data_IF_113532568864
#
_entry.id   IF_113532568864
#
_cell.length_a   1.000
_cell.length_b   1.000
_cell.length_c   1.000
_cell.angle_alpha   90.00
_cell.angle_beta   90.00
_cell.angle_gamma   90.00
#
_symmetry.space_group_name_H-M   'P 1'
#
loop_
_entity.id
_entity.type
_entity.pdbx_description
1 polymer ?
#
# COMPACT_ATOMS: atom_id res chain seq x y z
N UNK A 1 -2.88 24.42 2.47
CA UNK A 1 -4.65 24.03 2.38
C UNK A 1 -4.68 25.04 1.08
N UNK A 2 -3.77 24.87 -0.05
CA UNK A 2 -3.79 25.56 -1.35
C UNK A 2 -3.80 24.62 -2.00
N UNK A 3 -3.30 23.27 -1.80
CA UNK A 3 -3.66 22.11 -2.71
C UNK A 3 -5.01 21.52 -3.13
N UNK A 4 -5.97 21.97 -2.47
CA UNK A 4 -7.41 21.52 -2.80
C UNK A 4 -8.23 22.50 -3.22
N UNK A 5 -7.88 24.10 -3.45
CA UNK A 5 -8.54 24.86 -3.75
C UNK A 5 -8.82 24.97 -5.72
N UNK A 6 -7.35 24.87 -5.69
CA UNK A 6 -7.21 24.45 -7.10
C UNK A 6 -6.80 23.28 -7.85
N UNK A 7 -7.46 21.90 -7.64
CA UNK A 7 -7.17 20.56 -8.37
C UNK A 7 -8.40 19.91 -8.62
N UNK A 8 -9.13 20.32 -9.25
CA UNK A 8 -10.32 19.16 -9.95
C UNK A 8 -9.37 17.34 -10.36
N UNK A 9 -8.73 17.57 -11.21
CA UNK A 9 -8.00 16.84 -11.30
C UNK A 9 -7.18 15.68 -10.66
N UNK A 10 -6.72 16.34 -9.02
CA UNK A 10 -5.71 15.68 -7.90
C UNK A 10 -7.50 14.78 -7.54
N UNK A 11 -8.33 16.02 -7.30
CA UNK A 11 -9.10 14.93 -6.23
C UNK A 11 -10.38 13.89 -7.58
N UNK A 12 -10.12 13.87 -8.94
CA UNK A 12 -10.35 13.31 -9.50
C UNK A 12 -10.16 11.91 -9.97
N UNK A 13 -8.60 11.96 -9.33
CA UNK A 13 -7.66 10.96 -10.06
C UNK A 13 -7.65 10.33 -7.92
N UNK A 14 -7.33 10.74 -7.32
CA UNK A 14 -7.69 10.09 -6.04
C UNK A 14 -8.31 9.02 -5.89
N UNK A 15 -9.82 9.69 -6.35
CA UNK A 15 -11.28 8.78 -6.09
C UNK A 15 -10.88 7.97 -6.94
N UNK A 16 -10.41 7.94 -8.16
CA UNK A 16 -10.09 6.67 -9.12
C UNK A 16 -9.02 5.71 -8.29
N UNK A 17 -9.51 4.24 -8.84
CA UNK A 17 -8.42 2.98 -8.39
C UNK A 17 -7.84 3.53 -9.59
N UNK A 18 -6.48 2.73 -9.18
CA UNK A 18 -5.04 2.78 -10.27
C UNK A 18 -5.48 1.69 -10.96
N UNK A 19 -5.65 1.90 -12.33
CA UNK A 19 -5.68 1.32 -13.58
C UNK A 19 -5.16 -0.39 -13.70
N UNK A 20 -4.41 -0.78 -12.82
CA UNK A 20 -3.66 -2.32 -13.23
C UNK A 20 -3.43 -2.30 -10.97
N UNK A 21 -3.49 -3.37 -11.02
CA UNK A 21 -2.75 -4.09 -10.28
C UNK A 21 -1.60 -5.01 -10.46
N UNK A 22 -0.65 -4.48 -8.98
CA UNK A 22 0.53 -5.01 -8.78
C UNK A 22 0.80 -6.08 -7.75
N UNK A 23 1.37 -7.15 -8.37
CA UNK A 23 1.73 -7.91 -7.62
C UNK A 23 3.04 -8.05 -7.25
N UNK A 24 3.74 -8.16 -5.68
CA UNK A 24 5.16 -8.53 -5.51
C UNK A 24 4.79 -9.99 -5.32
N UNK A 25 5.95 -10.55 -6.46
CA UNK A 25 6.08 -12.03 -6.53
C UNK A 25 7.52 -12.51 -5.08
N UNK A 26 7.23 -13.49 -4.52
CA UNK A 26 8.25 -13.98 -3.36
C UNK A 26 8.94 -14.97 -4.07
N UNK A 27 10.06 -14.30 -4.14
CA UNK A 27 11.43 -15.24 -4.99
C UNK A 27 12.04 -16.01 -4.42
N UNK A 28 11.82 -16.47 -3.22
CA UNK A 28 12.22 -17.50 -2.26
C UNK A 28 11.41 -18.58 -2.62
N UNK A 29 10.33 -18.74 -3.08
CA UNK A 29 9.17 -19.22 -3.11
C UNK A 29 9.07 -19.74 -5.01
N UNK A 30 8.60 -20.89 -5.11
CA UNK A 30 8.45 -21.08 -6.71
C UNK A 30 6.75 -20.51 -6.90
N UNK A 31 7.09 -19.89 -8.14
CA UNK A 31 6.03 -19.36 -8.91
C UNK A 31 5.64 -19.52 -9.98
N UNK A 32 4.23 -20.12 -10.49
CA UNK A 32 4.41 -20.42 -11.89
C UNK A 32 3.23 -19.53 -12.31
N UNK A 33 3.45 -18.40 -13.28
CA UNK A 33 2.44 -17.63 -14.24
C UNK A 33 1.68 -18.25 -14.63
N UNK A 34 1.61 -19.28 -15.26
CA UNK A 34 0.67 -20.46 -15.86
C UNK A 34 -0.46 -20.56 -15.39
N UNK A 35 -0.74 -20.86 -13.80
CA UNK A 35 -1.54 -20.61 -12.62
C UNK A 35 -2.67 -19.45 -12.86
N UNK A 36 -1.88 -17.95 -13.21
CA UNK A 36 -2.76 -16.91 -13.12
C UNK A 36 -3.15 -16.68 -14.75
N UNK A 37 -2.89 -17.12 -15.54
CA UNK A 37 -3.17 -17.62 -16.85
C UNK A 37 -4.64 -18.62 -17.37
N UNK A 38 -4.55 -19.45 -16.38
CA UNK A 38 -5.25 -20.63 -15.88
C UNK A 38 -6.63 -19.93 -15.43
N UNK A 39 -6.35 -19.09 -14.64
CA UNK A 39 -7.24 -18.24 -13.72
C UNK A 39 -8.15 -17.41 -14.45
N UNK A 40 -7.61 -16.77 -15.31
CA UNK A 40 -7.36 -15.53 -16.25
C UNK A 40 -8.98 -16.31 -17.00
N UNK A 41 -8.30 -17.51 -17.93
CA UNK A 41 -8.89 -18.29 -18.44
C UNK A 41 -10.28 -18.87 -18.02
N UNK A 42 -10.60 -18.68 -16.91
CA UNK A 42 -11.59 -19.45 -16.07
C UNK A 42 -12.64 -18.14 -15.75
N UNK A 43 -12.19 -17.08 -15.60
CA UNK A 43 -12.76 -15.85 -14.57
C UNK A 43 -13.75 -15.61 -16.53
N UNK A 44 -12.50 -15.36 -17.46
CA UNK A 44 -12.92 -15.27 -19.00
C UNK A 44 -14.65 -15.72 -19.41
N UNK A 45 -14.80 -16.77 -18.90
CA UNK A 45 -15.94 -17.75 -19.27
C UNK A 45 -17.25 -17.05 -17.91
N UNK A 46 -17.01 -16.90 -16.77
CA UNK A 46 -17.98 -16.07 -16.32
C UNK A 46 -18.50 -14.55 -16.04
N UNK A 47 -17.49 -14.14 -17.43
CA UNK A 47 -17.53 -12.61 -17.58
C UNK A 47 -18.02 -12.42 -19.34
N UNK A 48 -18.39 -13.88 -19.33
CA UNK A 48 -18.37 -13.95 -21.19
C UNK A 48 -18.40 -13.23 -21.94
N UNK A 49 -16.65 -12.97 -21.91
CA UNK A 49 -15.79 -12.42 -23.05
C UNK A 49 -14.55 -13.64 -23.44
N UNK A 50 -14.14 -13.05 -24.30
CA UNK A 50 -13.20 -13.74 -25.39
C UNK A 50 -11.62 -13.21 -24.96
N UNK A 51 -11.46 -11.50 -24.74
CA UNK A 51 -10.09 -10.71 -24.68
C UNK A 51 -9.78 -11.45 -22.93
N UNK A 52 -8.54 -11.87 -22.85
CA UNK A 52 -7.86 -11.88 -21.73
C UNK A 52 -7.16 -10.39 -21.52
N UNK A 53 -7.09 -9.96 -19.83
CA UNK A 53 -6.23 -8.95 -19.59
C UNK A 53 -4.62 -9.04 -19.89
N UNK A 54 -3.88 -7.73 -19.80
CA UNK A 54 -2.38 -8.31 -20.19
C UNK A 54 -1.97 -8.74 -18.91
N UNK A 55 -1.21 -9.02 -19.01
CA UNK A 55 0.12 -9.41 -17.44
C UNK A 55 1.52 -9.68 -17.96
N UNK A 56 2.40 -8.49 -17.41
CA UNK A 56 3.81 -9.43 -17.49
C UNK A 56 4.69 -8.80 -16.65
N UNK A 57 5.84 -9.00 -16.17
CA UNK A 57 6.91 -8.73 -15.48
C UNK A 57 7.01 -7.46 -15.80
N UNK A 58 7.41 -6.40 -15.15
CA UNK A 58 7.94 -5.59 -15.17
C UNK A 58 9.49 -5.27 -14.47
N UNK A 59 10.04 -6.35 -12.93
CA UNK A 59 10.84 -6.77 -13.04
C UNK A 59 10.41 -8.27 -12.54
N UNK A 60 11.43 -8.85 -12.33
CA UNK A 60 11.37 -10.36 -12.05
C UNK A 60 10.49 -10.56 -10.64
N UNK A 61 10.40 -10.02 -9.88
CA UNK A 61 9.69 -10.31 -8.67
C UNK A 61 8.56 -8.75 -8.92
N UNK A 62 8.14 -8.37 -10.03
CA UNK A 62 6.50 -7.48 -9.53
C UNK A 62 5.83 -7.71 -11.07
N UNK A 63 4.76 -8.45 -10.94
CA UNK A 63 3.97 -8.67 -11.88
C UNK A 63 2.50 -7.60 -12.07
N UNK A 64 2.70 -7.06 -13.26
CA UNK A 64 1.56 -6.32 -13.34
C UNK A 64 0.75 -7.23 -14.22
N UNK A 65 -0.89 -6.34 -13.54
CA UNK A 65 -2.29 -6.86 -14.31
C UNK A 65 -3.36 -5.60 -14.49
N UNK A 66 -3.23 -6.06 -16.03
CA UNK A 66 -4.03 -4.88 -16.19
C UNK A 66 -5.80 -5.27 -16.20
N UNK A 67 -6.67 -4.07 -16.63
CA UNK A 67 -8.17 -4.46 -16.36
C UNK A 67 -8.65 -5.42 -17.88
N UNK A 68 -9.81 -5.69 -17.44
CA UNK A 68 -10.99 -6.53 -18.77
C UNK A 68 -10.70 -5.57 -19.74
N UNK A 69 -10.34 -5.45 -20.68
CA UNK A 69 -10.51 -4.86 -21.72
C UNK A 69 -12.00 -4.77 -22.59
N UNK A 70 -12.53 -5.86 -23.03
CA UNK A 70 -13.83 -6.11 -23.31
C UNK A 70 -15.27 -6.45 -22.36
N UNK A 71 -14.79 -6.40 -20.95
CA UNK A 71 -15.84 -7.34 -20.22
C UNK A 71 -17.34 -6.09 -19.61
N UNK A 72 -18.49 -5.63 -19.55
CA UNK A 72 -19.62 -4.87 -19.45
C UNK A 72 -19.75 -5.15 -18.46
N UNK A 73 -20.16 -4.47 -17.67
CA UNK A 73 -20.70 -3.86 -16.70
C UNK A 73 -22.14 -3.93 -16.61
N UNK A 74 -22.94 -5.08 -16.20
CA UNK A 74 -24.32 -4.98 -16.30
C UNK A 74 -24.89 -5.09 -15.12
N UNK A 75 -25.88 -3.59 -14.71
CA UNK A 75 -26.32 -4.12 -13.51
C UNK A 75 -27.75 -5.14 -13.28
N UNK A 76 -27.85 -5.65 -12.23
CA UNK A 76 -28.72 -6.63 -11.45
C UNK A 76 -30.09 -6.33 -11.09
N UNK A 77 -29.97 -4.53 -10.24
CA UNK A 77 -30.80 -3.92 -9.80
C UNK A 77 -31.08 -4.50 -8.84
N UNK A 78 -30.57 -5.57 -7.88
CA UNK A 78 -30.49 -5.50 -6.64
C UNK A 78 -30.05 -5.23 -5.86
N UNK A 79 -29.82 -4.44 -5.05
CA UNK A 79 -28.81 -3.31 -4.55
C UNK A 79 -27.80 -4.24 -3.00
N UNK A 80 -26.36 -4.03 -2.98
CA UNK A 80 -25.76 -4.29 -1.31
C UNK A 80 -25.41 -3.40 -1.32
N UNK A 81 -25.71 -2.61 -0.13
CA UNK A 81 -24.47 -1.49 0.31
C UNK A 81 -23.20 -2.19 1.25
N UNK A 82 -22.35 -1.90 1.30
CA UNK A 82 -21.30 -1.30 1.89
C UNK A 82 -20.55 -0.21 2.28
N UNK A 83 -19.48 -0.10 3.25
CA UNK A 83 -19.04 0.97 3.88
C UNK A 83 -17.97 1.54 2.89
N UNK A 84 -17.38 2.26 3.09
CA UNK A 84 -16.42 2.94 1.77
C UNK A 84 -14.76 2.49 2.20
N UNK A 85 -14.56 1.96 2.86
CA UNK A 85 -13.35 0.95 2.90
C UNK A 85 -13.65 -0.12 1.97
N UNK A 86 -14.72 -1.17 2.31
CA UNK A 86 -15.41 -1.93 1.43
C UNK A 86 -15.26 -1.59 0.07
N UNK A 87 -16.07 -0.46 -0.45
CA UNK A 87 -15.72 -0.44 -1.67
C UNK A 87 -14.85 0.22 -2.36
N UNK A 88 -13.38 0.59 -1.42
CA UNK A 88 -12.53 0.99 -1.99
C UNK A 88 -11.61 -0.25 -2.86
N UNK A 89 -11.91 -1.56 -1.54
CA UNK A 89 -11.19 -2.87 -1.51
C UNK A 89 -12.02 -3.15 -2.89
N UNK A 90 -13.24 -3.41 -2.98
CA UNK A 90 -13.70 -3.88 -4.55
C UNK A 90 -13.49 -3.42 -5.59
N UNK A 91 -13.20 -2.06 -5.51
CA UNK A 91 -12.82 -1.33 -6.52
C UNK A 91 -11.53 -2.01 -7.21
N UNK A 92 -10.67 -2.40 -6.47
CA UNK A 92 -9.28 -2.82 -6.12
C UNK A 92 -8.93 -4.04 -6.70
N UNK A 93 -10.47 -4.87 -6.95
CA UNK A 93 -10.53 -6.61 -7.13
C UNK A 93 -10.51 -7.29 -6.09
N UNK A 94 -11.81 -6.97 -5.03
CA UNK A 94 -12.05 -7.60 -3.97
C UNK A 94 -13.40 -8.14 -4.08
N UNK A 95 -12.97 -9.25 -3.19
CA UNK A 95 -14.75 -9.44 -2.78
C UNK A 95 -15.47 -8.57 -1.45
N UNK A 96 -16.60 -8.81 -1.26
CA UNK A 96 -17.24 -8.46 -0.23
C UNK A 96 -17.21 -9.35 0.92
N UNK A 97 -16.54 -8.93 1.98
CA UNK A 97 -16.39 -9.70 3.23
C UNK A 97 -17.31 -8.75 3.84
N UNK A 98 -18.11 -9.72 4.82
CA UNK A 98 -19.23 -9.93 5.95
C UNK A 98 -19.18 -8.54 6.70
N UNK A 99 -17.94 -8.62 7.55
CA UNK A 99 -17.95 -6.99 7.91
C UNK A 99 -18.28 -5.72 7.34
N UNK A 100 -17.92 -5.47 6.21
CA UNK A 100 -17.80 -4.70 5.21
C UNK A 100 -19.11 -4.00 4.81
N UNK A 101 -20.39 -5.00 5.14
CA UNK A 101 -22.11 -4.87 4.67
C UNK A 101 -22.82 -4.22 5.20
N UNK A 102 -23.48 -3.32 5.30
CA UNK A 102 -24.08 -2.09 5.89
C UNK A 102 -25.61 -2.35 5.67
N UNK A 103 -26.22 -2.68 4.15
CA UNK A 103 -27.40 -3.10 3.55
C UNK A 103 -27.75 -3.79 3.02
N UNK A 104 -28.43 -4.86 3.22
CA UNK A 104 -29.01 -6.24 2.41
C UNK A 104 -30.42 -6.01 2.27
N UNK A 105 -31.38 -6.21 1.02
CA UNK A 105 -32.70 -6.17 1.02
C UNK A 105 -32.84 -7.33 1.43
N UNK A 106 -34.40 -7.18 1.84
CA UNK A 106 -34.89 -8.37 2.31
C UNK A 106 -35.17 -9.71 1.13
N UNK A 107 -35.34 -9.18 0.20
CA UNK A 107 -36.08 -10.32 -0.90
C UNK A 107 -34.80 -10.60 -1.89
N UNK A 108 -33.64 -11.12 -1.26
CA UNK A 108 -32.78 -11.53 -1.79
C UNK A 108 -32.83 -12.51 -1.86
N UNK A 109 -31.74 -13.97 -2.69
CA UNK A 109 -31.03 -15.52 -2.48
C UNK A 109 -30.15 -15.47 -2.63
N UNK A 110 -29.25 -16.76 -2.47
CA UNK A 110 -28.51 -16.96 -2.14
C UNK A 110 -27.73 -17.20 -4.05
N UNK A 111 -26.80 -17.20 -4.43
CA UNK A 111 -26.38 -16.91 -5.81
C UNK A 111 -26.92 -16.07 -6.62
N UNK A 112 -28.03 -15.16 -6.21
CA UNK A 112 -28.11 -14.33 -7.05
C UNK A 112 -26.94 -13.41 -7.82
N UNK A 113 -27.13 -12.79 -8.49
CA UNK A 113 -26.82 -11.30 -9.19
C UNK A 113 -26.71 -10.56 -8.24
N UNK A 114 -26.41 -8.90 -7.69
CA UNK A 114 -26.09 -8.04 -6.92
C UNK A 114 -25.43 -7.05 -7.39
N UNK A 115 -25.85 -5.82 -7.27
CA UNK A 115 -25.32 -4.55 -7.47
C UNK A 115 -24.19 -4.11 -6.05
N UNK A 116 -23.07 -3.89 -6.37
CA UNK A 116 -22.03 -3.12 -4.73
C UNK A 116 -22.47 -2.08 -4.80
N UNK A 117 -22.64 -1.11 -3.87
CA UNK A 117 -22.65 0.23 -4.05
C UNK A 117 -21.93 0.44 -2.76
N UNK A 118 -21.41 1.54 -2.52
CA UNK A 118 -20.29 1.84 -1.45
C UNK A 118 -21.47 3.07 -1.07
N UNK A 119 -21.23 3.32 0.44
CA UNK A 119 -21.58 4.72 1.04
C UNK A 119 -20.50 5.56 1.53
N UNK A 120 -20.69 6.86 0.69
CA UNK A 120 -19.84 7.35 0.70
C UNK A 120 -19.65 8.69 2.17
N UNK A 121 -20.68 8.33 2.83
CA UNK A 121 -21.27 9.85 3.53
C UNK A 121 -21.14 9.40 5.32
N UNK A 122 -21.17 7.76 5.09
CA UNK A 122 -21.50 7.02 6.19
C UNK A 122 -22.91 6.53 6.71
N UNK A 123 -24.24 7.78 6.12
CA UNK A 123 -24.92 7.67 6.25
C UNK A 123 -25.97 6.22 6.48
N UNK A 124 -25.52 5.48 5.77
CA UNK A 124 -26.43 3.94 5.94
C UNK A 124 -26.07 3.28 7.08
N UNK A 125 -27.42 3.12 7.78
CA UNK A 125 -27.30 2.16 9.17
C UNK A 125 -26.85 0.74 8.80
N UNK A 126 -26.05 0.11 9.88
CA UNK A 126 -26.03 -1.16 9.71
C UNK A 126 -27.46 -1.79 9.81
N UNK A 127 -27.25 -2.89 8.79
CA UNK A 127 -28.55 -4.30 8.96
C UNK A 127 -29.96 -3.02 8.60
N UNK A 128 -29.79 -2.24 7.44
CA UNK A 128 -30.70 -1.44 6.64
C UNK A 128 -31.26 -2.51 5.60
N UNK A 129 -32.83 -2.35 5.55
CA UNK A 129 -33.10 -3.43 5.18
C UNK A 129 -34.55 -2.87 3.81
N UNK A 130 -34.39 -1.77 3.79
CA UNK A 130 -34.91 -0.98 2.79
C UNK A 130 -34.12 -0.31 1.93
N UNK A 131 -34.12 0.22 0.60
CA UNK A 131 -33.83 0.57 -0.28
C UNK A 131 -33.03 1.72 0.13
N UNK A 132 -31.19 2.02 -0.01
CA UNK A 132 -30.31 3.34 0.38
C UNK A 132 -30.73 4.02 -0.64
N UNK A 133 -31.26 5.39 -0.15
CA UNK A 133 -31.21 6.63 -1.21
C UNK A 133 -30.46 7.73 -0.87
N UNK A 134 -29.73 7.48 0.51
CA UNK A 134 -28.47 8.38 0.07
C UNK A 134 -27.54 8.37 -0.70
N UNK A 135 -26.44 8.81 -0.70
CA UNK A 135 -25.32 9.09 -1.80
C UNK A 135 -24.62 7.78 -1.68
N UNK A 136 -24.75 6.99 -2.71
CA UNK A 136 -23.62 5.62 -3.25
C UNK A 136 -23.21 5.58 -4.45
N UNK A 137 -22.08 4.90 -4.06
CA UNK A 137 -21.05 4.50 -5.56
C UNK A 137 -21.08 3.79 -6.10
N UNK A 138 -21.72 2.78 -7.43
CA UNK A 138 -21.62 1.12 -8.04
C UNK A 138 -20.10 0.91 -7.98
N UNK A 139 -19.27 0.26 -7.27
CA UNK A 139 -18.24 -0.53 -7.48
C UNK A 139 -18.04 -1.58 -7.63
N UNK A 140 -18.86 -2.25 -8.10
CA UNK A 140 -19.18 -3.53 -9.06
C UNK A 140 -20.60 -4.37 -9.12
N UNK A 141 -20.28 -5.37 -9.55
CA UNK A 141 -21.24 -6.46 -9.67
C UNK A 141 -20.75 -8.11 -8.78
N UNK A 142 -21.52 -8.89 -8.14
CA UNK A 142 -20.74 -10.20 -7.84
C UNK A 142 -21.87 -10.97 -7.15
N UNK A 143 -21.86 -12.26 -7.17
CA UNK A 143 -23.06 -13.15 -6.88
C UNK A 143 -23.15 -13.05 -5.09
N UNK A 144 -24.54 -12.90 -4.81
CA UNK A 144 -24.47 -13.31 -3.15
C UNK A 144 -24.23 -14.40 -2.98
N UNK A 145 -23.39 -14.44 -1.38
CA UNK A 145 -23.07 -15.83 -0.82
C UNK A 145 -23.73 -15.75 0.87
N UNK A 146 -23.97 -14.78 1.43
CA UNK A 146 -24.78 -14.46 2.61
C UNK A 146 -26.19 -13.95 2.51
N UNK A 147 -26.94 -14.22 3.44
CA UNK A 147 -28.27 -13.50 3.64
C UNK A 147 -28.20 -12.90 4.44
N UNK A 148 -29.61 -11.81 5.02
CA UNK A 148 -29.33 -10.64 5.83
C UNK A 148 -29.36 -11.61 7.08
N UNK A 149 -29.63 -12.59 7.13
CA UNK A 149 -29.91 -13.12 8.52
C UNK A 149 -28.40 -13.72 8.93
N UNK A 150 -27.75 -14.25 8.49
CA UNK A 150 -25.95 -14.23 8.10
C UNK A 150 -25.45 -13.54 8.81
N UNK A 151 -25.75 -12.34 8.16
CA UNK A 151 -24.81 -10.97 8.55
C UNK A 151 -25.34 -10.07 9.79
N UNK A 152 -26.41 -10.20 10.47
CA UNK A 152 -27.34 -9.31 10.98
C UNK A 152 -28.15 -9.91 12.04
N UNK A 153 -28.48 -11.20 12.17
CA UNK A 153 -29.69 -11.49 13.24
C UNK A 153 -29.26 -12.40 14.26
N UNK A 154 -27.78 -13.03 13.55
CA UNK A 154 -27.14 -14.21 14.69
C UNK A 154 -26.28 -13.59 15.59
N UNK A 155 -26.24 -12.29 16.26
CA UNK A 155 -25.59 -11.72 17.42
C UNK A 155 -23.97 -11.71 17.58
N UNK A 156 -23.72 -12.87 16.70
CA UNK A 156 -21.90 -12.64 16.09
C UNK A 156 -21.65 -11.88 15.07
N UNK A 157 -20.31 -10.89 15.11
CA UNK A 157 -19.76 -10.77 14.43
C UNK A 157 -19.51 -11.35 12.80
N UNK A 158 -20.02 -11.32 11.56
CA UNK A 158 -20.15 -12.39 10.38
C UNK A 158 -18.32 -12.14 9.82
N UNK A 159 -18.23 -13.56 9.68
CA UNK A 159 -16.85 -13.33 8.76
C UNK A 159 -17.42 -14.46 7.35
N UNK A 160 -16.38 -13.77 6.33
CA UNK A 160 -16.47 -14.61 5.22
C UNK A 160 -16.68 -14.13 4.18
N UNK A 161 -16.87 -14.47 3.19
CA UNK A 161 -17.40 -13.71 1.85
C UNK A 161 -19.25 -13.76 1.86
N UNK A 162 -19.36 -12.35 2.14
CA UNK A 162 -20.72 -12.03 1.55
C UNK A 162 -21.25 -11.95 0.28
N UNK A 163 -20.25 -11.41 -0.86
CA UNK A 163 -20.64 -11.11 -1.74
C UNK A 163 -19.38 -11.69 -2.89
N UNK A 164 -19.64 -12.50 -3.62
CA UNK A 164 -18.46 -13.27 -4.52
C UNK A 164 -18.38 -12.10 -5.68
N UNK A 165 -17.52 -11.05 -5.43
CA UNK A 165 -17.38 -9.79 -6.30
C UNK A 165 -17.01 -10.92 -7.94
N UNK A 166 -18.12 -10.95 -8.70
CA UNK A 166 -17.91 -11.00 -10.51
C UNK A 166 -16.66 -10.12 -11.21
N UNK A 167 -17.43 -8.55 -11.27
CA UNK A 167 -16.62 -7.81 -11.69
C UNK A 167 -16.26 -6.30 -11.09
N UNK A 168 -15.63 -5.97 -10.71
CA UNK A 168 -15.55 -4.87 -10.11
C UNK A 168 -16.00 -3.32 -11.45
N UNK A 169 -16.68 -2.38 -11.02
CA UNK A 169 -16.40 -0.96 -11.97
C UNK A 169 -14.87 -0.65 -12.51
N UNK A 170 -13.84 -1.29 -11.30
CA UNK A 170 -12.62 -0.70 -12.43
C UNK A 170 -12.25 -1.48 -13.27
N UNK A 171 -13.00 -2.77 -13.56
CA UNK A 171 -12.35 -4.05 -14.44
C UNK A 171 -11.16 -4.57 -14.44
N UNK A 172 -10.79 -4.70 -13.23
CA UNK A 172 -9.37 -5.36 -12.46
C UNK A 172 -10.26 -6.43 -11.84
N UNK A 173 -9.05 -7.72 -12.45
CA UNK A 173 -9.73 -8.60 -12.12
C UNK A 173 -9.98 -9.54 -10.67
N UNK A 174 -10.27 -10.08 -10.00
CA UNK A 174 -10.43 -10.55 -8.68
C UNK A 174 -9.67 -11.43 -8.33
N UNK A 175 -8.04 -11.38 -8.08
CA UNK A 175 -7.49 -12.12 -8.06
C UNK A 175 -7.06 -12.00 -6.52
N UNK A 176 -7.29 -13.40 -5.95
CA UNK A 176 -7.25 -13.44 -4.18
C UNK A 176 -6.75 -14.61 -3.87
N UNK A 177 -5.95 -14.91 -2.92
CA UNK A 177 -5.69 -15.65 -2.16
C UNK A 177 -5.69 -16.99 -2.16
N UNK A 178 -7.07 -17.31 -3.06
CA UNK A 178 -7.08 -18.93 -3.50
C UNK A 178 -6.19 -19.57 -4.55
N UNK A 179 -5.93 -18.56 -5.50
CA UNK A 179 -5.08 -18.78 -6.41
C UNK A 179 -4.04 -19.48 -6.63
N UNK A 180 -3.29 -18.94 -5.51
CA UNK A 180 -1.69 -19.35 -5.15
C UNK A 180 -1.74 -19.78 -3.96
N UNK A 181 -0.88 -20.45 -3.26
CA UNK A 181 -0.43 -20.59 -2.30
C UNK A 181 0.28 -19.61 -1.26
N UNK A 182 -0.48 -19.66 -0.05
CA UNK A 182 -0.04 -18.13 1.05
C UNK A 182 1.52 -18.22 0.67
N UNK A 183 1.82 -16.75 0.42
CA UNK A 183 3.33 -15.90 0.52
C UNK A 183 3.73 -16.27 -0.88
N UNK A 184 3.34 -16.83 -1.13
CA UNK A 184 4.06 -17.22 -2.96
C UNK A 184 3.66 -15.38 -4.07
N UNK A 185 2.58 -14.48 -3.43
CA UNK A 185 2.33 -13.22 -4.25
C UNK A 185 1.71 -12.53 -3.06
N UNK A 186 1.78 -11.01 -3.12
CA UNK A 186 1.78 -10.65 -2.39
C UNK A 186 0.96 -8.97 -3.22
N UNK A 187 -0.39 -8.56 -2.92
CA UNK A 187 -0.55 -7.45 -3.09
C UNK A 187 0.26 -6.59 -2.82
N UNK A 188 0.51 -5.76 -3.42
CA UNK A 188 1.48 -4.41 -3.14
C UNK A 188 1.58 -3.42 -4.11
N UNK A 189 1.23 -2.24 -3.37
CA UNK A 189 1.14 -1.05 -4.62
C UNK A 189 2.41 -0.56 -5.25
N UNK A 190 2.59 -0.42 -6.90
CA UNK A 190 4.13 -0.20 -7.19
C UNK A 190 4.91 0.64 -6.66
N UNK A 191 4.80 1.90 -6.06
CA UNK A 191 5.74 2.39 -5.28
C UNK A 191 6.11 2.15 -4.26
N UNK A 192 5.57 1.30 -3.31
CA UNK A 192 6.11 0.37 -2.26
C UNK A 192 6.96 -0.73 -2.82
N UNK A 193 6.84 -1.22 -3.57
CA UNK A 193 7.83 -2.29 -4.15
C UNK A 193 8.85 -1.61 -5.08
N UNK A 194 8.26 -0.69 -5.54
CA UNK A 194 9.83 0.41 -5.32
C UNK A 194 10.86 0.85 -5.04
N UNK A 195 10.27 1.55 -3.64
CA UNK A 195 10.57 1.62 -2.11
C UNK A 195 11.61 0.29 -1.90
N UNK A 196 11.20 -1.25 -1.96
CA UNK A 196 12.51 -1.78 -2.21
C UNK A 196 13.92 -2.20 -2.76
N UNK A 197 13.39 -2.05 -3.65
CA UNK A 197 14.35 -1.43 -5.31
C UNK A 197 15.58 0.01 -4.90
N UNK A 198 14.57 0.57 -4.17
CA UNK A 198 15.75 1.90 -3.87
C UNK A 198 16.76 1.13 -2.41
N UNK A 199 15.87 0.75 -1.72
CA UNK A 199 16.82 -0.20 -0.60
C UNK A 199 18.01 -0.49 -0.99
N UNK A 200 17.93 -1.36 -1.52
CA UNK A 200 18.36 -2.81 -2.49
C UNK A 200 19.45 -3.49 -1.77
N UNK A 201 18.42 -4.41 -1.14
CA UNK A 201 18.88 -4.87 0.22
C UNK A 201 19.97 -6.28 -0.27
N UNK A 202 21.18 -6.32 0.43
CA UNK A 202 22.24 -7.33 -0.31
C UNK A 202 21.98 -8.06 1.10
N UNK A 203 22.81 -9.42 1.10
CA UNK A 203 23.33 -10.55 2.12
C UNK A 203 23.98 -10.17 2.66
N UNK A 204 24.22 -10.14 4.36
CA UNK A 204 24.88 -9.92 5.20
C UNK A 204 24.72 -8.64 5.56
N UNK A 205 24.12 -7.69 5.40
CA UNK A 205 23.81 -6.59 5.43
C UNK A 205 23.08 -6.46 6.99
N UNK A 206 23.34 -5.48 7.95
CA UNK A 206 22.14 -4.88 9.04
C UNK A 206 21.16 -3.89 8.48
N UNK A 207 19.86 -4.23 8.69
CA UNK A 207 18.79 -3.57 8.09
C UNK A 207 17.98 -3.26 9.06
N UNK A 208 17.94 -2.18 9.22
CA UNK A 208 16.52 -1.69 10.31
C UNK A 208 15.68 -0.47 9.36
N UNK A 209 14.32 -2.02 9.45
CA UNK A 209 12.90 -0.97 9.54
C UNK A 209 11.93 -0.51 10.38
N UNK A 210 12.31 0.53 10.52
CA UNK A 210 11.63 1.57 11.90
C UNK A 210 10.28 1.48 12.27
N UNK A 211 9.72 1.19 11.18
CA UNK A 211 8.20 0.88 10.94
C UNK A 211 7.09 0.15 9.99
N UNK A 212 7.68 -1.32 10.34
CA UNK A 212 7.20 -2.20 9.59
C UNK A 212 5.99 -2.91 9.33
N UNK A 213 5.34 -2.66 10.63
CA UNK A 213 4.21 -3.46 10.00
C UNK A 213 3.15 -3.04 9.04
N UNK A 214 2.25 -3.81 8.13
CA UNK A 214 2.50 -5.12 8.79
C UNK A 214 3.64 -6.20 7.84
N UNK A 215 4.55 -5.41 7.37
CA UNK A 215 5.79 -6.24 6.95
C UNK A 215 5.91 -6.65 5.40
N UNK A 216 5.47 -5.96 4.65
CA UNK A 216 5.32 -6.02 3.32
C UNK A 216 6.72 -5.33 2.90
N UNK A 217 6.92 -4.36 3.34
CA UNK A 217 8.96 -4.03 2.63
C UNK A 217 9.36 -4.68 3.44
N UNK A 218 9.22 -4.90 4.80
CA UNK A 218 10.39 -5.98 5.99
C UNK A 218 10.78 -7.38 4.91
N UNK A 219 9.89 -7.67 4.38
CA UNK A 219 9.74 -9.36 3.72
C UNK A 219 9.89 -9.14 2.33
N UNK A 220 9.83 -7.58 1.75
CA UNK A 220 10.66 -7.57 0.53
C UNK A 220 12.26 -7.38 0.12
N UNK A 221 12.25 -6.50 1.59
CA UNK A 221 14.02 -6.26 1.92
C UNK A 221 14.60 -7.80 2.00
N UNK A 222 13.85 -8.85 2.60
CA UNK A 222 14.34 -10.48 3.23
C UNK A 222 14.59 -11.13 1.68
N UNK A 223 13.64 -10.70 0.76
CA UNK A 223 13.73 -11.49 -0.34
C UNK A 223 14.64 -11.08 -1.48
N UNK A 224 14.89 -9.36 -1.46
CA UNK A 224 16.11 -8.92 -2.09
C UNK A 224 17.07 -9.92 -1.74
N UNK A 225 17.53 -10.00 -0.49
CA UNK A 225 18.64 -10.42 0.06
C UNK A 225 19.24 -12.15 -0.45
N UNK A 226 18.11 -12.70 -0.68
CA UNK A 226 17.57 -13.87 -0.57
C UNK A 226 17.20 -14.94 0.84
N UNK A 227 16.92 -13.75 1.60
CA UNK A 227 16.50 -14.49 3.00
C UNK A 227 18.45 -14.45 3.48
N UNK A 228 19.35 -13.47 3.36
CA UNK A 228 20.30 -13.28 3.91
C UNK A 228 21.08 -12.40 4.65
N UNK A 229 20.44 -11.12 4.32
CA UNK A 229 20.75 -10.13 5.50
C UNK A 229 20.58 -10.47 6.85
N UNK A 230 20.58 -9.49 7.67
CA UNK A 230 20.26 -9.60 9.12
C UNK A 230 19.07 -8.07 9.40
N UNK A 231 17.94 -8.60 8.79
CA UNK A 231 16.70 -7.52 9.24
C UNK A 231 16.04 -6.97 10.81
N UNK A 232 16.04 -5.97 10.94
CA UNK A 232 15.12 -5.84 12.40
C UNK A 232 13.67 -4.88 11.86
N UNK A 233 12.85 -5.68 12.62
CA UNK A 233 11.85 -5.13 12.17
C UNK A 233 11.19 -4.09 13.74
N UNK A 234 10.93 -2.83 13.43
CA UNK A 234 10.09 -2.25 14.62
C UNK A 234 8.82 -1.91 14.14
N UNK A 235 8.02 -2.06 15.29
CA UNK A 235 6.49 -1.43 15.59
C UNK A 235 6.50 -1.24 16.69
N UNK A 236 5.73 -0.08 17.51
CA UNK A 236 5.21 0.26 18.51
C UNK A 236 4.76 -0.59 19.33
N UNK A 237 3.42 -1.48 18.76
CA UNK A 237 2.63 -2.14 19.49
C UNK A 237 2.91 -3.70 19.38
N UNK A 238 2.70 -4.26 20.35
CA UNK A 238 2.80 -5.73 20.10
C UNK A 238 1.39 -6.72 18.82
N UNK A 239 0.49 -5.96 18.48
CA UNK A 239 -0.25 -6.53 17.68
C UNK A 239 0.34 -6.41 15.59
N UNK A 240 0.82 -5.41 16.10
CA UNK A 240 1.71 -5.01 15.00
C UNK A 240 3.04 -5.99 14.62
N UNK A 241 4.25 -5.89 15.97
CA UNK A 241 4.73 -6.75 15.81
C UNK A 241 4.70 -8.44 15.57
N UNK A 242 3.37 -8.85 16.28
CA UNK A 242 2.64 -10.17 15.51
C UNK A 242 2.45 -10.29 14.01
N UNK A 243 2.03 -9.18 13.48
CA UNK A 243 1.60 -9.16 11.94
C UNK A 243 2.54 -8.98 11.14
N UNK A 244 3.77 -8.70 11.38
CA UNK A 244 5.22 -8.53 11.14
C UNK A 244 5.44 -10.71 10.92
N UNK A 245 5.80 -10.77 12.17
CA UNK A 245 5.91 -12.19 12.12
C UNK A 245 5.30 -12.81 11.40
N UNK A 246 4.14 -12.83 11.29
CA UNK A 246 2.80 -13.85 10.76
C UNK A 246 3.24 -13.55 9.39
N UNK A 247 3.55 -12.38 8.69
CA UNK A 247 3.87 -11.99 7.77
C UNK A 247 5.06 -12.78 6.93
N UNK A 248 6.04 -12.98 7.75
CA UNK A 248 7.58 -13.36 7.88
C UNK A 248 7.29 -14.78 7.33
N UNK A 249 6.34 -15.78 7.98
CA UNK A 249 6.06 -17.27 8.44
C UNK A 249 5.56 -17.81 7.29
N UNK A 250 4.29 -16.72 7.17
CA UNK A 250 3.62 -16.95 5.83
C UNK A 250 4.37 -17.11 3.90
N UNK A 251 5.73 -15.84 4.18
CA UNK A 251 6.35 -16.39 3.33
C UNK A 251 7.24 -16.58 3.05
N UNK A 252 7.87 -17.24 4.39
CA UNK A 252 9.02 -18.23 4.53
C UNK A 252 10.02 -17.22 4.85
N UNK A 253 10.35 -16.16 5.46
CA UNK A 253 11.37 -15.50 5.41
C UNK A 253 11.75 -15.58 6.87
N UNK A 254 13.40 -16.23 7.11
CA UNK A 254 13.97 -16.09 7.98
C UNK A 254 14.47 -15.27 9.14
N UNK A 255 15.13 -14.41 7.99
CA UNK A 255 16.45 -13.50 8.16
C UNK A 255 15.86 -12.32 9.09
N UNK A 256 14.32 -12.13 9.42
CA UNK A 256 13.96 -11.19 9.97
C UNK A 256 13.13 -11.02 11.38
N UNK A 257 13.93 -10.16 12.51
CA UNK A 257 13.71 -10.53 13.85
C UNK A 257 12.55 -8.83 14.46
N UNK A 258 11.56 -9.46 14.70
CA UNK A 258 10.61 -8.18 14.97
C UNK A 258 10.53 -8.34 16.39
N UNK A 259 10.43 -6.49 16.50
CA UNK A 259 10.15 -6.24 18.08
C UNK A 259 9.18 -5.11 18.09
N UNK A 260 8.38 -5.06 19.20
CA UNK A 260 7.38 -4.00 19.87
C UNK A 260 8.35 -3.19 20.31
N UNK A 261 8.45 -2.17 19.83
CA UNK A 261 9.20 -0.94 20.34
C UNK A 261 9.23 0.35 19.90
N UNK A 262 9.31 1.22 20.48
CA UNK A 262 8.91 2.86 20.16
C UNK A 262 10.25 3.05 19.20
N UNK A 263 10.22 3.40 18.07
CA UNK A 263 11.57 3.90 16.70
C UNK A 263 11.71 4.95 17.06
N UNK A 264 10.89 6.08 17.71
CA UNK A 264 12.07 7.30 18.45
C UNK A 264 12.56 6.97 19.17
N UNK A 265 12.72 5.89 20.00
CA UNK A 265 13.72 5.41 21.45
C UNK A 265 14.70 4.69 21.07
N UNK A 266 14.81 4.12 19.56
CA UNK A 266 15.51 3.11 18.91
C UNK A 266 17.40 3.08 19.48
N UNK A 267 17.51 4.32 19.48
CA UNK A 267 19.32 4.64 19.68
C UNK A 267 19.31 4.79 21.41
N UNK A 268 20.73 4.21 21.92
CA UNK A 268 20.57 4.21 23.25
C UNK A 268 22.13 3.53 23.02
N UNK A 269 23.46 4.70 23.78
CA UNK A 269 24.80 4.85 23.85
C UNK A 269 25.13 3.09 25.32
N UNK A 270 24.04 3.12 26.24
CA UNK A 270 23.79 2.41 26.81
C UNK A 270 23.35 0.98 26.76
N UNK A 271 23.21 1.03 25.11
CA UNK A 271 22.66 -0.71 24.69
C UNK A 271 23.25 -1.81 24.59
N UNK A 272 22.99 -3.06 24.96
CA UNK A 272 23.76 -4.06 24.91
C UNK A 272 24.54 -5.16 23.97
N UNK A 273 24.14 -4.02 22.74
CA UNK A 273 24.44 -4.53 21.50
C UNK A 273 23.55 -4.92 20.42
N UNK A 274 23.97 -5.12 19.53
CA UNK A 274 22.99 -4.96 17.78
C UNK A 274 22.36 -6.47 18.15
N UNK A 275 22.77 -7.93 18.88
CA UNK A 275 21.99 -8.86 19.31
C UNK A 275 20.97 -8.95 19.94
N UNK A 276 21.08 -7.76 21.03
CA UNK A 276 20.75 -8.01 22.47
C UNK A 276 19.25 -7.41 22.54
N UNK A 277 18.44 -6.73 21.08
CA UNK A 277 17.65 -5.96 20.51
C UNK A 277 17.39 -4.55 21.50
N UNK A 278 16.42 -4.13 21.06
CA UNK A 278 16.02 -2.62 20.96
C UNK A 278 16.40 -2.28 22.46
N UNK A 279 16.75 -0.91 22.87
CA UNK A 279 17.34 0.13 21.74
C UNK A 279 18.85 -0.70 21.16
N UNK A 280 19.03 0.20 20.02
CA UNK A 280 20.25 -0.17 19.95
C UNK A 280 21.84 0.85 19.44
N UNK A 281 23.15 0.57 19.52
CA UNK A 281 23.88 1.28 19.47
C UNK A 281 24.18 2.44 18.32
N UNK A 282 24.93 3.38 18.53
CA UNK A 282 24.82 4.09 17.38
C UNK A 282 25.35 3.86 16.32
N UNK A 283 25.52 4.22 15.11
CA UNK A 283 26.10 3.34 14.09
C UNK A 283 26.37 1.62 13.74
N UNK A 284 25.22 1.64 13.86
CA UNK A 284 24.78 -0.09 13.85
C UNK A 284 24.29 -0.67 12.74
N UNK A 285 23.54 0.38 12.10
CA UNK A 285 23.29 -0.74 11.10
C UNK A 285 23.84 0.11 9.32
N UNK A 286 23.60 -0.77 8.33
CA UNK A 286 24.29 -0.38 6.98
C UNK A 286 23.59 0.16 5.97
N UNK A 287 21.82 -0.01 6.49
CA UNK A 287 21.12 -0.02 5.77
C UNK A 287 19.56 0.66 6.56
N UNK A 288 19.07 2.01 6.60
CA UNK A 288 17.37 2.03 6.95
C UNK A 288 16.35 2.39 6.44
N UNK A 289 15.46 1.85 6.66
CA UNK A 289 14.25 2.02 5.81
C UNK A 289 13.21 3.14 6.97
N UNK A 290 12.97 4.03 6.45
CA UNK A 290 12.13 4.69 6.83
C UNK A 290 10.45 5.03 6.29
N UNK A 291 10.14 4.24 6.10
CA UNK A 291 8.08 4.30 5.95
C UNK A 291 7.35 4.93 6.87
N UNK A 292 7.82 6.49 6.76
CA UNK A 292 7.23 6.72 8.33
C UNK A 292 5.62 6.87 8.10
N UNK A 293 5.47 6.86 9.32
CA UNK A 293 3.80 7.14 9.70
C UNK A 293 3.20 8.36 8.79
N UNK A 294 2.39 8.59 8.35
CA UNK A 294 1.89 10.04 7.30
C UNK A 294 0.26 9.73 7.63
N UNK A 295 -0.39 11.30 6.91
CA UNK A 295 -1.57 11.20 6.56
C UNK A 295 -2.13 10.25 6.06
N UNK A 296 -1.59 9.51 4.88
CA UNK A 296 -2.07 8.38 3.70
C UNK A 296 -2.90 9.15 2.97
N UNK A 297 -2.32 10.76 2.55
CA UNK A 297 -3.49 11.14 1.25
C UNK A 297 -3.28 10.54 -0.23
N UNK A 298 -2.22 9.87 -0.20
CA UNK A 298 -1.71 9.60 -1.89
C UNK A 298 -2.85 8.10 -2.05
N UNK A 299 -3.76 7.56 -0.80
CA UNK A 299 -3.60 6.05 -1.23
C UNK A 299 -5.37 6.25 -1.96
N UNK A 300 -5.30 5.19 -2.96
CA UNK A 300 -6.26 4.78 -4.57
C UNK A 300 -7.00 3.73 -4.32
N UNK A 301 -8.04 4.10 -4.62
CA UNK A 301 -9.23 4.89 -4.89
C UNK A 301 -9.41 5.45 -2.77
N UNK A 302 -9.54 6.76 -3.16
CA UNK A 302 -10.07 7.46 -1.66
C UNK A 302 -11.08 8.09 -1.89
N UNK A 303 -11.78 7.17 -1.26
CA UNK A 303 -13.56 7.41 -1.27
C UNK A 303 -13.93 8.23 0.36
N UNK A 304 -13.30 8.06 1.01
CA UNK A 304 -13.64 8.91 2.29
C UNK A 304 -12.47 9.34 2.57
N UNK A 305 -11.92 10.65 3.24
CA UNK A 305 -10.68 10.90 4.04
C UNK A 305 -11.33 11.84 5.40
N UNK A 306 -10.75 11.27 6.28
CA UNK A 306 -11.23 11.81 8.16
C UNK A 306 -9.92 12.85 8.12
N UNK A 307 -9.35 13.32 7.53
CA UNK A 307 -8.02 13.87 7.67
C UNK A 307 -8.19 15.10 8.39
N UNK A 308 -8.06 15.47 9.32
CA UNK A 308 -8.36 17.03 9.80
C UNK A 308 -7.11 17.86 9.48
N UNK A 309 -7.04 19.34 8.82
CA UNK A 309 -5.95 19.81 8.74
C UNK A 309 -4.79 19.93 9.64
N UNK A 310 -5.45 20.12 10.93
CA UNK A 310 -4.39 19.60 12.45
C UNK A 310 -3.77 18.14 12.48
N UNK A 311 -4.40 17.30 12.31
CA UNK A 311 -3.91 15.97 12.07
C UNK A 311 -2.87 15.59 10.95
N UNK A 312 -3.15 16.34 9.57
CA UNK A 312 -2.09 16.42 8.59
C UNK A 312 -0.97 16.85 8.90
N UNK A 313 -0.94 18.53 10.01
CA UNK A 313 0.20 19.08 10.45
C UNK A 313 0.87 18.41 11.15
N UNK A 314 0.17 16.88 11.77
CA UNK A 314 1.04 16.85 13.20
C UNK A 314 2.35 15.73 12.30
N UNK A 315 1.95 15.10 11.85
CA UNK A 315 2.89 13.74 11.16
C UNK A 315 4.21 14.41 10.79
N UNK A 316 4.69 15.49 10.35
CA UNK A 316 6.08 15.94 10.35
C UNK A 316 6.74 15.95 11.34
N UNK A 317 6.22 16.35 12.79
CA UNK A 317 6.83 16.27 14.05
C UNK A 317 7.08 14.77 14.47
N UNK A 318 6.52 13.70 14.10
CA UNK A 318 6.88 12.17 14.55
C UNK A 318 7.99 12.10 13.45
N UNK A 319 7.38 12.05 12.33
CA UNK A 319 8.64 12.14 11.19
C UNK A 319 9.75 12.58 11.06
N UNK A 320 10.00 13.78 11.89
CA UNK A 320 11.34 14.41 12.37
C UNK A 320 11.97 13.69 13.43
N UNK A 321 11.19 13.28 14.27
CA UNK A 321 11.67 12.23 15.70
C UNK A 321 12.27 11.40 15.13
N UNK A 322 11.51 10.14 14.47
CA UNK A 322 11.86 8.94 13.61
C UNK A 322 12.86 8.80 13.15
N UNK A 323 12.95 10.24 12.47
CA UNK A 323 14.33 10.61 10.90
C UNK A 323 15.44 11.11 12.26
N UNK A 324 15.45 11.93 13.05
CA UNK A 324 16.55 11.68 14.08
C UNK A 324 17.28 10.53 14.26
N UNK A 325 16.16 9.90 14.81
CA UNK A 325 16.96 8.21 15.53
C UNK A 325 17.55 7.09 14.19
N UNK A 326 16.91 7.27 12.97
CA UNK A 326 17.09 7.21 11.62
C UNK A 326 18.85 6.74 11.48
N UNK A 327 18.99 8.58 11.70
CA UNK A 327 20.64 8.80 11.58
C UNK A 327 21.74 8.29 12.36
N UNK A 328 20.87 8.24 13.82
CA UNK A 328 21.72 8.05 14.72
C UNK A 328 22.21 6.46 14.63
N UNK A 329 21.17 5.80 14.49
CA UNK A 329 22.09 3.95 13.99
C UNK A 329 22.40 3.92 12.67
N UNK A 330 21.88 4.70 11.74
CA UNK A 330 22.86 4.13 10.88
C UNK A 330 24.42 5.06 10.37
N UNK A 331 25.52 3.67 10.19
CA UNK A 331 26.53 3.36 9.94
C UNK A 331 27.52 4.87 9.10
N UNK A 332 28.37 4.92 8.84
CA UNK A 332 29.00 5.82 7.97
C UNK A 332 29.11 5.27 7.00
N UNK A 333 28.77 5.79 5.91
CA UNK A 333 28.68 5.04 4.38
C UNK A 333 27.15 3.94 4.40
N UNK A 334 26.77 4.20 5.40
CA UNK A 334 25.39 3.67 5.59
C UNK A 334 24.03 4.58 4.83
N UNK A 335 23.22 3.76 3.97
CA UNK A 335 21.93 4.31 2.88
C UNK A 335 20.67 4.31 4.30
N UNK A 336 20.08 5.44 4.26
CA UNK A 336 18.55 5.51 4.81
C UNK A 336 17.51 5.78 3.09
N UNK A 337 17.02 5.27 3.47
CA UNK A 337 15.55 5.51 2.59
C UNK A 337 14.59 6.11 3.21
N UNK A 338 14.06 7.46 2.99
CA UNK A 338 12.46 7.87 3.61
C UNK A 338 11.66 7.74 2.76
N UNK A 339 10.20 6.87 2.92
CA UNK A 339 9.43 7.01 2.17
C UNK A 339 7.56 7.31 2.59
N UNK A 340 7.04 8.04 2.26
CA UNK A 340 5.84 8.10 3.16
C UNK A 340 4.39 7.48 1.05
N UNK A 341 2.96 7.50 2.03
CA UNK A 341 1.97 7.49 0.92
C UNK A 341 1.20 8.06 1.11
N UNK A 342 2.16 9.56 1.04
CA UNK A 342 1.06 10.86 0.85
C UNK A 342 1.71 11.69 -0.06
N UNK A 343 0.90 12.93 -0.59
CA UNK A 343 1.37 13.89 -1.35
C UNK A 343 1.57 15.39 -0.27
N UNK A 344 1.57 15.18 0.40
CA UNK A 344 1.95 16.88 1.25
C UNK A 344 3.24 17.21 1.09
N UNK A 345 3.63 18.43 0.35
CA UNK A 345 4.75 18.71 0.41
C UNK A 345 5.62 18.63 2.21
N UNK A 346 5.02 18.98 2.68
CA UNK A 346 5.05 19.60 4.63
C UNK A 346 6.24 17.80 4.63
N UNK A 347 5.14 17.03 4.52
CA UNK A 347 6.01 15.41 5.03
C UNK A 347 6.92 14.94 3.91
N UNK A 348 6.62 15.51 2.74
CA UNK A 348 8.20 15.21 1.25
C UNK A 348 8.75 16.00 1.33
N UNK A 349 9.10 16.79 0.50
CA UNK A 349 9.84 17.67 0.01
C UNK A 349 10.50 18.74 1.20
N UNK A 350 9.72 18.64 2.04
CA UNK A 350 9.56 20.18 3.15
C UNK A 350 10.24 19.14 4.54
N UNK A 351 10.56 17.70 4.61
CA UNK A 351 11.03 16.83 5.35
C UNK A 351 12.60 16.78 4.87
N UNK A 352 12.40 16.29 3.68
CA UNK A 352 13.81 16.02 2.87
C UNK A 352 15.04 17.31 2.81
N UNK A 353 14.38 18.73 3.21
CA UNK A 353 14.89 19.92 2.99
C UNK A 353 15.53 20.00 4.49
N UNK A 354 14.85 19.67 5.31
CA UNK A 354 15.14 20.12 6.88
C UNK A 354 15.85 19.01 7.18
N UNK A 355 16.23 17.76 6.49
CA UNK A 355 16.63 16.75 6.80
C UNK A 355 18.45 17.02 6.32
N UNK A 356 18.42 18.05 5.57
CA UNK A 356 19.92 18.43 4.98
C UNK A 356 20.11 19.36 5.47
N UNK A 357 19.43 20.05 5.98
CA UNK A 357 20.12 21.39 7.33
C UNK A 357 20.41 21.13 8.61
N UNK A 358 19.20 20.17 8.87
CA UNK A 358 19.40 19.41 10.21
C UNK A 358 20.75 18.52 10.34
N UNK A 359 21.33 17.76 9.75
CA UNK A 359 21.77 16.84 9.42
C UNK A 359 23.02 17.00 8.33
N UNK A 360 24.11 17.52 8.50
CA UNK A 360 25.14 17.71 7.99
C UNK A 360 26.17 16.79 7.15
N UNK A 361 25.77 15.63 8.11
CA UNK A 361 26.55 14.22 7.78
C UNK A 361 25.88 13.52 6.46
N UNK A 362 24.55 13.87 6.11
CA UNK A 362 23.49 13.41 5.39
C UNK A 362 23.68 14.35 4.01
N UNK A 363 23.98 13.02 2.40
CA UNK A 363 23.74 13.58 1.87
C UNK A 363 22.92 13.42 0.99
N UNK A 364 22.32 13.97 0.16
CA UNK A 364 20.97 13.26 -0.79
C UNK A 364 21.62 12.61 -2.53
N UNK A 365 21.12 11.31 -2.23
CA UNK A 365 21.67 10.58 -3.31
C UNK A 365 20.49 10.28 -4.32
N UNK A 366 20.26 9.74 -5.32
CA UNK A 366 19.57 9.74 -6.50
C UNK A 366 19.16 8.29 -5.59
N UNK A 367 17.53 8.36 -5.68
CA UNK A 367 16.95 7.31 -4.97
C UNK A 367 16.47 5.98 -6.00
N UNK A 368 17.62 5.65 -6.92
CA UNK A 368 17.51 4.68 -8.02
C UNK A 368 16.96 3.65 -7.48
N UNK A 369 16.14 2.85 -8.41
CA UNK A 369 15.76 3.22 -9.74
C UNK A 369 15.08 4.40 -10.20
N UNK A 370 14.95 5.13 -10.42
CA UNK A 370 14.44 6.40 -11.26
C UNK A 370 13.33 6.10 -11.79
N UNK A 371 12.16 5.82 -11.62
CA UNK A 371 10.69 5.57 -11.92
C UNK A 371 9.81 6.45 -11.92
N UNK A 372 9.04 7.42 -11.00
CA UNK A 372 8.69 8.20 -10.78
C UNK A 372 8.69 10.10 -11.25
N UNK A 373 7.90 10.64 -10.53
CA UNK A 373 7.97 12.23 -11.02
C UNK A 373 9.50 12.79 -10.38
N UNK A 374 9.90 14.05 -10.53
CA UNK A 374 10.80 14.46 -9.75
C UNK A 374 9.97 15.47 -8.79
N UNK A 375 10.73 15.66 -7.60
CA UNK A 375 9.99 16.41 -6.18
C UNK A 375 9.46 17.66 -6.80
N UNK A 376 8.45 18.39 -6.13
CA UNK A 376 7.87 19.72 -6.25
C UNK A 376 8.75 20.94 -6.47
N UNK A 377 8.19 21.71 -7.10
CA UNK A 377 8.97 23.00 -7.46
C UNK A 377 8.72 23.74 -6.01
N UNK A 378 10.00 24.68 -5.56
CA UNK A 378 9.64 25.55 -4.39
C UNK A 378 9.08 25.33 -3.60
N UNK A 379 9.51 23.80 -3.38
CA UNK A 379 9.17 23.13 -2.03
C UNK A 379 10.69 22.71 -1.11
N UNK A 380 11.88 23.94 -1.24
CA UNK A 380 13.04 23.89 -0.49
C UNK A 380 14.08 22.86 -0.95
N UNK A 381 13.78 22.50 -2.30
CA UNK A 381 15.04 21.53 -3.00
C UNK A 381 15.11 22.16 -4.13
N UNK A 382 16.15 22.63 -4.44
CA UNK A 382 16.74 22.68 -5.92
C UNK A 382 16.63 21.72 -7.03
N UNK A 383 16.72 22.02 -7.72
CA UNK A 383 16.58 21.00 -9.39
C UNK A 383 17.36 19.73 -9.79
N UNK A 384 18.49 19.70 -9.01
CA UNK A 384 19.40 18.64 -8.50
C UNK A 384 18.81 17.79 -7.93
N UNK A 385 18.30 18.48 -6.75
CA UNK A 385 17.95 17.50 -5.66
C UNK A 385 16.16 16.95 -5.71
N UNK A 386 15.50 17.87 -6.05
CA UNK A 386 14.36 17.49 -6.98
C UNK A 386 14.33 16.28 -7.76
N UNK A 387 15.61 16.15 -9.16
CA UNK A 387 15.58 14.97 -9.86
C UNK A 387 16.20 13.45 -8.97
N UNK A 388 16.51 14.15 -7.94
CA UNK A 388 17.06 12.89 -7.04
C UNK A 388 16.20 11.89 -6.07
N UNK A 389 15.36 12.74 -5.97
CA UNK A 389 13.54 12.28 -4.93
C UNK A 389 12.76 11.50 -6.01
N UNK A 390 11.64 10.65 -5.68
CA UNK A 390 10.92 10.20 -6.69
C UNK A 390 9.54 10.59 -6.24
N UNK A 391 8.13 11.00 -6.69
CA UNK A 391 7.40 11.38 -6.50
C UNK A 391 6.36 10.66 -7.51
N UNK A 392 5.44 10.29 -6.71
CA UNK A 392 4.31 9.39 -7.51
C UNK A 392 2.69 10.18 -7.74
N UNK A 393 2.10 10.24 -8.43
CA UNK A 393 1.05 11.28 -8.71
C UNK A 393 0.54 11.91 -10.07
N UNK A 394 -0.22 12.29 -10.31
CA UNK A 394 -0.56 12.73 -11.24
C UNK A 394 0.16 14.09 -12.22
N UNK A 395 0.98 14.65 -11.26
CA UNK A 395 1.51 15.90 -11.97
C UNK A 395 2.32 15.78 -12.68
N UNK A 396 2.88 16.27 -13.79
CA UNK A 396 3.93 16.93 -14.65
C UNK A 396 4.46 17.09 -14.28
N UNK A 397 5.81 17.16 -14.76
CA UNK A 397 7.10 18.21 -14.10
C UNK A 397 8.13 18.26 -15.89
N UNK A 398 8.33 19.05 -15.59
CA UNK A 398 9.49 19.91 -17.08
C UNK A 398 10.75 19.05 -16.54
N UNK A 399 11.11 18.77 -15.39
CA UNK A 399 12.76 17.97 -15.30
C UNK A 399 12.36 16.27 -15.51
N UNK A 400 11.25 15.81 -15.56
CA UNK A 400 11.41 14.27 -15.90
C UNK A 400 9.67 14.01 -16.36
N UNK A 401 10.06 13.83 -17.91
CA UNK A 401 9.10 12.86 -18.44
C UNK A 401 8.72 11.13 -17.12
N UNK A 402 7.66 10.80 -17.25
CA UNK A 402 7.47 9.75 -16.28
C UNK A 402 6.13 8.73 -17.21
N UNK A 403 6.70 7.76 -17.31
CA UNK A 403 5.73 6.47 -18.11
C UNK A 403 3.90 6.64 -17.17
N UNK A 404 2.99 6.80 -18.08
CA UNK A 404 2.19 6.51 -17.93
C UNK A 404 1.71 5.60 -16.29
N UNK A 405 2.18 4.52 -16.32
CA UNK A 405 2.03 3.40 -15.28
C UNK A 405 2.58 4.11 -14.04
N UNK A 406 3.16 4.85 -13.69
CA UNK A 406 4.06 5.54 -12.74
C UNK A 406 3.41 6.45 -12.19
N UNK A 407 2.54 7.13 -12.68
CA UNK A 407 1.77 8.00 -12.70
C UNK A 407 0.40 7.98 -12.29
N UNK A 408 -0.16 6.78 -12.93
CA UNK A 408 -1.51 6.22 -12.22
C UNK A 408 -1.45 4.93 -11.13
N UNK A 409 -0.22 5.03 -10.47
CA UNK A 409 -0.42 4.25 -8.89
C UNK A 409 -0.92 5.22 -7.68
N UNK A 410 -0.62 4.76 -6.44
CA UNK A 410 -1.14 5.60 -5.40
C UNK A 410 0.41 6.70 -5.03
N UNK A 411 -0.29 8.13 -4.55
CA UNK A 411 0.50 9.20 -4.58
C UNK A 411 1.17 7.88 -3.07
N UNK A 412 2.86 8.88 -3.06
CA UNK A 412 3.69 7.86 -2.86
C UNK A 412 5.05 8.94 -3.21
N UNK A 413 6.22 9.13 -2.08
CA UNK A 413 6.97 9.52 -1.98
C UNK A 413 8.47 8.68 -1.73
N UNK A 414 9.57 8.70 -2.30
CA UNK A 414 10.73 8.08 -1.75
C UNK A 414 11.94 9.36 -2.08
N UNK A 415 13.01 9.20 -0.89
CA UNK A 415 14.23 9.64 -0.85
C UNK A 415 15.27 8.95 -0.16
N UNK A 416 16.32 8.86 -0.85
CA UNK A 416 17.40 8.08 -0.48
C UNK A 416 18.74 8.93 -0.27
N UNK A 417 19.46 9.09 1.24
CA UNK A 417 20.69 9.44 1.63
C UNK A 417 21.93 8.28 1.97
N UNK A 418 23.07 9.28 1.75
CA UNK A 418 23.72 8.50 2.55
C UNK A 418 24.48 9.13 3.25
N UNK A 419 25.06 8.49 4.52
CA UNK A 419 25.60 9.36 5.62
C UNK A 419 27.14 9.44 5.31
N UNK A 420 27.69 10.52 5.50
CA UNK A 420 29.39 10.62 5.56
C UNK A 420 30.32 10.04 6.53
#
# INVERSE_FOLDING_TARGET
MEILKDNNIMRAWLCQAPKITTFRVNKLLSFDVGVLKKFLVSQSKELETTELPDFYFLRPDCLILGPWPAARLEKAGKEVIVDALCAAAVLRGAHVFAPGVMGLPVNCQVGERVDIYGDLEGHCKRGLKVEYTGSKLYVGTGYLKMLRADLFDNGVQPSGIAVHTILPASKLPVVNETIYSKGQVLLQNLPSIICGWVMDAKPNEYILDMCAAPGNKTTHLAEMSNDQAIIIALDKTPQKAAKIKESCEIQGVTCVTAYAFDSTKCCSEDSKGLNSGPPFPPNSFDKVLLDAPCSGLGQRPQLVNKMTPKMISSYKFVQRKLFAEAVKVLKAGGKLVYSTCTITDEENEGMVAWALEKFPCLKLIPAEPILGGAGLPNKGLNDTQRLMVQRFGPEDSELRIVDPIYKDSIGFFIAAFIKS
#
